data_IF_596737895571
#
_entry.id   IF_596737895571
#
_cell.length_a   1.000
_cell.length_b   1.000
_cell.length_c   1.000
_cell.angle_alpha   90.00
_cell.angle_beta   90.00
_cell.angle_gamma   90.00
#
_symmetry.space_group_name_H-M   'P 1'
#
loop_
_entity.id
_entity.type
_entity.pdbx_description
1 polymer ?
#
# COMPACT_ATOMS: atom_id res chain seq x y z
N UNK A 1 6.34 11.51 -92.32
CA UNK A 1 7.89 11.02 -91.39
C UNK A 1 8.01 11.57 -90.07
N UNK A 2 8.03 11.50 -89.51
CA UNK A 2 7.46 9.79 -88.24
C UNK A 2 8.87 10.57 -87.64
N UNK A 3 8.85 9.99 -86.02
CA UNK A 3 9.68 9.55 -85.07
C UNK A 3 10.64 10.78 -84.39
N UNK A 4 10.35 11.23 -83.12
CA UNK A 4 9.79 11.00 -81.87
C UNK A 4 10.63 11.48 -80.91
N UNK A 5 10.13 11.81 -79.88
CA UNK A 5 10.67 11.49 -77.90
C UNK A 5 12.16 12.32 -77.70
N UNK A 6 11.99 13.21 -76.56
CA UNK A 6 11.78 13.25 -75.29
C UNK A 6 11.54 13.98 -74.39
N UNK A 7 10.60 14.67 -74.15
CA UNK A 7 10.64 15.50 -72.90
C UNK A 7 11.12 14.87 -71.75
N UNK A 8 12.28 15.18 -70.81
CA UNK A 8 12.84 14.22 -69.49
C UNK A 8 12.48 15.37 -68.64
N UNK A 9 11.55 14.60 -68.20
CA UNK A 9 11.01 14.78 -66.83
C UNK A 9 11.76 14.38 -65.98
N UNK A 10 12.35 14.80 -65.32
CA UNK A 10 13.29 14.95 -63.86
C UNK A 10 12.48 14.08 -62.44
N UNK A 11 12.39 13.09 -62.65
CA UNK A 11 11.30 12.88 -61.54
C UNK A 11 12.30 13.16 -60.44
N UNK A 12 12.00 13.39 -59.39
CA UNK A 12 12.16 13.85 -58.14
C UNK A 12 12.05 13.09 -57.30
N UNK A 13 11.97 11.72 -57.19
CA UNK A 13 11.53 11.30 -55.81
C UNK A 13 12.06 11.56 -54.50
N UNK A 14 10.46 12.24 -54.17
CA UNK A 14 11.04 12.57 -52.95
C UNK A 14 10.33 11.24 -51.91
N UNK A 15 11.51 10.21 -51.48
CA UNK A 15 11.64 9.78 -50.53
C UNK A 15 11.59 10.53 -49.03
N UNK A 16 10.01 10.52 -48.56
CA UNK A 16 10.17 11.13 -47.55
C UNK A 16 10.58 10.02 -46.20
N UNK A 17 11.68 9.91 -46.34
CA UNK A 17 12.25 9.05 -44.65
C UNK A 17 11.17 9.66 -43.63
N UNK A 18 10.39 9.34 -43.53
CA UNK A 18 9.36 8.55 -42.05
C UNK A 18 10.36 8.20 -41.22
N UNK A 19 12.20 9.10 -41.04
CA UNK A 19 12.80 8.62 -39.95
C UNK A 19 12.22 9.37 -38.56
N UNK A 20 11.11 9.14 -37.95
CA UNK A 20 10.53 9.31 -36.87
C UNK A 20 10.69 8.20 -36.39
N UNK A 21 11.56 8.48 -34.94
CA UNK A 21 11.79 6.70 -34.63
C UNK A 21 11.24 6.77 -33.42
N UNK A 22 10.36 6.15 -33.30
CA UNK A 22 9.36 5.97 -32.50
C UNK A 22 9.71 6.58 -30.79
N UNK A 23 8.61 7.07 -30.01
CA UNK A 23 9.37 7.64 -28.74
C UNK A 23 9.64 6.30 -28.13
N UNK A 24 10.43 6.52 -27.54
CA UNK A 24 11.18 5.45 -26.31
C UNK A 24 10.04 6.47 -24.95
N UNK A 25 10.03 5.65 -23.87
CA UNK A 25 9.42 5.89 -22.22
C UNK A 25 10.34 5.96 -21.48
N UNK A 26 9.63 7.54 -20.95
CA UNK A 26 10.31 7.46 -19.72
C UNK A 26 10.50 6.69 -18.31
N UNK A 27 11.25 6.88 -17.44
CA UNK A 27 11.50 6.22 -16.51
C UNK A 27 10.62 6.46 -15.45
N UNK A 28 10.14 5.73 -14.39
CA UNK A 28 8.89 5.84 -13.17
C UNK A 28 10.41 7.21 -12.14
N UNK A 29 9.85 8.62 -12.34
CA UNK A 29 10.57 9.32 -11.34
C UNK A 29 10.69 9.06 -9.70
N UNK A 30 11.85 9.69 -9.47
CA UNK A 30 12.36 9.15 -8.23
C UNK A 30 11.96 9.64 -6.85
N UNK A 31 10.58 10.29 -6.94
CA UNK A 31 10.07 10.63 -5.84
C UNK A 31 9.07 9.63 -5.88
N UNK A 32 8.60 9.29 -6.96
CA UNK A 32 7.19 7.97 -6.55
C UNK A 32 8.15 6.74 -6.48
N UNK A 33 8.92 6.51 -7.13
CA UNK A 33 9.91 4.99 -6.37
C UNK A 33 10.20 5.36 -5.08
N UNK A 34 10.59 6.50 -3.84
CA UNK A 34 10.99 6.74 -2.73
C UNK A 34 9.29 7.02 -2.03
N UNK A 35 8.42 7.34 -2.79
CA UNK A 35 7.02 7.03 -1.70
C UNK A 35 6.54 5.13 -1.84
N UNK A 36 6.58 5.01 -3.26
CA UNK A 36 6.29 3.58 -3.19
C UNK A 36 7.04 2.34 -2.67
N UNK A 37 8.36 2.91 -2.32
CA UNK A 37 9.23 2.16 -1.13
C UNK A 37 8.82 2.11 0.26
N UNK A 38 8.39 3.38 0.52
CA UNK A 38 8.40 3.82 1.79
C UNK A 38 7.05 3.23 2.20
N UNK A 39 5.97 3.09 1.73
CA UNK A 39 4.50 2.58 1.54
C UNK A 39 4.64 1.29 2.15
N UNK A 40 5.10 -0.02 1.61
CA UNK A 40 5.27 -0.87 2.08
C UNK A 40 5.93 -0.92 3.47
N UNK A 41 6.53 0.13 3.81
CA UNK A 41 7.71 -0.08 5.20
C UNK A 41 6.44 0.22 6.13
N UNK A 42 5.58 1.08 5.69
CA UNK A 42 4.94 1.36 6.88
C UNK A 42 3.76 0.40 6.92
N UNK A 43 3.23 -0.47 5.96
CA UNK A 43 2.15 -1.52 6.24
C UNK A 43 2.73 -2.71 6.52
N UNK A 44 3.74 -2.74 6.99
CA UNK A 44 5.03 -3.93 7.59
C UNK A 44 4.62 -3.61 8.93
N UNK A 45 4.23 -2.15 9.64
CA UNK A 45 4.01 -1.99 10.69
C UNK A 45 2.91 -2.24 11.31
N UNK A 46 1.86 -1.86 10.87
CA UNK A 46 0.45 -2.45 11.25
C UNK A 46 0.11 -4.01 11.76
N UNK A 47 0.96 -5.19 11.20
CA UNK A 47 0.73 -6.26 12.20
C UNK A 47 0.88 -6.39 13.52
N UNK A 48 2.60 -5.64 13.84
CA UNK A 48 2.82 -5.29 15.18
C UNK A 48 1.64 -4.44 16.17
N UNK A 49 1.59 -3.46 15.87
CA UNK A 49 0.21 -2.67 15.99
C UNK A 49 -0.93 -3.47 16.39
N UNK A 50 -1.49 -4.22 15.86
CA UNK A 50 -2.77 -4.88 15.56
C UNK A 50 -2.66 -6.05 16.31
N UNK A 51 -1.38 -6.78 16.70
CA UNK A 51 -1.33 -7.83 17.43
C UNK A 51 -0.71 -7.00 19.39
N UNK A 52 -0.35 -6.05 18.97
CA UNK A 52 -0.21 -5.18 20.71
C UNK A 52 -1.39 -4.79 20.87
N UNK A 53 -2.65 -4.39 20.20
CA UNK A 53 -3.98 -4.56 20.19
C UNK A 53 -4.65 -5.51 20.90
N UNK A 54 -4.71 -6.37 20.24
CA UNK A 54 -4.97 -7.93 20.95
C UNK A 54 -4.49 -8.15 22.22
N UNK A 55 -3.26 -8.26 21.95
CA UNK A 55 -2.80 -8.93 23.51
C UNK A 55 -2.89 -7.75 24.40
N UNK A 56 -3.38 -6.47 24.27
CA UNK A 56 -3.86 -5.58 25.17
C UNK A 56 -5.52 -6.43 25.86
N UNK A 57 -6.28 -6.48 24.72
CA UNK A 57 -7.04 -7.34 25.27
C UNK A 57 -7.52 -9.07 25.43
N UNK A 58 -6.30 -9.61 25.21
CA UNK A 58 -6.37 -10.78 26.10
C UNK A 58 -6.13 -10.55 27.68
N UNK A 59 -5.16 -9.57 27.84
CA UNK A 59 -4.43 -9.35 29.06
C UNK A 59 -5.81 -8.54 29.93
N UNK A 60 -6.60 -7.90 29.15
CA UNK A 60 -7.72 -6.82 30.02
C UNK A 60 -8.71 -8.54 30.57
N UNK A 61 -9.08 -8.88 29.59
CA UNK A 61 -9.78 -10.06 30.05
C UNK A 61 -9.46 -11.43 31.44
N UNK A 62 -7.75 -11.60 30.53
CA UNK A 62 -7.43 -12.21 31.62
C UNK A 62 -7.44 -11.65 33.53
N UNK A 63 -7.68 -10.23 33.63
CA UNK A 63 -7.11 -9.33 34.94
C UNK A 63 -8.84 -9.52 35.28
N UNK A 64 -9.85 -9.88 33.89
CA UNK A 64 -10.96 -9.84 34.43
C UNK A 64 -11.86 -11.26 35.05
N UNK A 65 -11.45 -12.56 34.49
CA UNK A 65 -11.39 -13.72 35.12
C UNK A 65 -10.83 -13.50 36.10
N UNK A 66 -9.51 -13.36 36.66
CA UNK A 66 -8.94 -13.14 38.02
C UNK A 66 -9.91 -12.11 38.79
N UNK A 67 -10.51 -11.36 38.73
CA UNK A 67 -11.13 -10.62 39.73
C UNK A 67 -12.52 -11.50 39.64
N UNK A 68 -13.02 -12.03 38.94
CA UNK A 68 -14.49 -12.77 38.93
C UNK A 68 -13.60 -13.61 40.10
N UNK A 69 -12.88 -14.27 39.74
CA UNK A 69 -12.28 -15.22 40.39
C UNK A 69 -12.06 -14.99 42.71
N UNK A 70 -11.72 -13.70 42.35
CA UNK A 70 -11.05 -13.32 43.72
C UNK A 70 -12.89 -12.97 44.83
N UNK A 71 -13.65 -12.75 43.84
CA UNK A 71 -14.80 -12.94 44.61
C UNK A 71 -15.66 -13.62 44.88
N UNK A 72 -15.29 -14.42 44.11
CA UNK A 72 -16.26 -16.14 43.48
C UNK A 72 -15.56 -16.36 45.13
N UNK A 73 -13.92 -16.66 45.35
CA UNK A 73 -13.25 -16.88 46.64
C UNK A 73 -14.05 -16.31 48.16
N UNK A 74 -13.91 -15.20 47.80
CA UNK A 74 -14.25 -14.12 48.97
C UNK A 74 -16.29 -14.38 49.22
N UNK A 75 -17.00 -14.77 48.59
CA UNK A 75 -18.41 -14.58 49.12
C UNK A 75 -18.27 -16.55 49.54
N UNK A 76 -17.08 -17.28 49.23
CA UNK A 76 -17.53 -18.30 49.99
C UNK A 76 -16.80 -18.74 51.33
N UNK A 77 -16.23 -17.82 51.56
CA UNK A 77 -16.13 -17.45 52.81
C UNK A 77 -16.76 -16.31 53.63
N UNK A 78 -18.36 -16.01 53.51
CA UNK A 78 -18.58 -15.33 54.06
C UNK A 78 -19.90 -15.25 54.52
N UNK A 79 -20.57 -14.69 55.60
CA UNK A 79 -21.79 -14.60 55.99
C UNK A 79 -22.71 -14.54 55.15
N UNK A 80 -23.96 -14.76 55.17
CA UNK A 80 -25.31 -14.93 54.00
C UNK A 80 -25.24 -13.34 53.33
N UNK A 81 -24.67 -12.57 54.88
CA UNK A 81 -25.45 -11.21 54.52
C UNK A 81 -24.52 -9.99 53.56
N UNK A 82 -23.45 -10.37 53.84
CA UNK A 82 -22.29 -10.07 53.08
C UNK A 82 -21.95 -10.60 51.93
N UNK A 83 -22.62 -11.76 51.35
CA UNK A 83 -22.34 -12.75 50.30
C UNK A 83 -23.86 -11.70 49.27
N UNK A 84 -24.54 -11.26 49.95
CA UNK A 84 -25.91 -10.52 49.19
C UNK A 84 -25.47 -9.18 48.55
N UNK A 85 -24.32 -8.40 49.41
CA UNK A 85 -24.03 -7.27 48.70
C UNK A 85 -23.03 -7.35 47.68
N UNK A 86 -22.10 -8.67 48.18
CA UNK A 86 -20.92 -9.22 47.42
C UNK A 86 -20.92 -9.31 45.77
N UNK A 87 -22.17 -10.77 45.24
CA UNK A 87 -22.98 -11.29 44.15
C UNK A 87 -23.65 -9.61 43.79
N UNK A 88 -24.11 -8.90 43.71
CA UNK A 88 -24.44 -7.73 43.46
C UNK A 88 -22.99 -6.67 42.68
N UNK A 89 -22.19 -6.85 43.26
CA UNK A 89 -21.42 -6.23 42.81
C UNK A 89 -20.51 -6.96 41.42
N UNK A 90 -20.38 -8.05 41.80
CA UNK A 90 -19.86 -9.15 41.29
C UNK A 90 -20.93 -8.93 39.91
N UNK A 91 -22.09 -8.92 39.93
CA UNK A 91 -23.26 -9.36 38.83
C UNK A 91 -22.73 -7.79 37.97
N UNK A 92 -22.62 -6.89 38.63
CA UNK A 92 -22.54 -5.34 37.89
C UNK A 92 -21.36 -5.32 37.26
N UNK A 93 -20.20 -5.89 38.30
CA UNK A 93 -19.07 -5.99 37.39
C UNK A 93 -18.74 -6.55 36.07
N UNK A 94 -19.50 -7.99 36.02
CA UNK A 94 -19.41 -9.25 34.93
C UNK A 94 -20.35 -7.96 34.00
N UNK A 95 -21.55 -7.83 34.22
CA UNK A 95 -22.47 -7.04 33.01
C UNK A 95 -21.56 -5.29 32.22
N UNK A 96 -20.72 -5.07 33.20
CA UNK A 96 -20.22 -3.84 32.82
C UNK A 96 -18.55 -4.00 31.95
N UNK A 97 -18.35 -5.34 32.58
CA UNK A 97 -16.40 -5.60 32.16
C UNK A 97 -16.79 -6.43 31.19
N UNK A 98 -18.00 -7.45 30.73
CA UNK A 98 -17.69 -8.51 29.76
C UNK A 98 -17.39 -8.14 28.16
N UNK A 99 -16.29 -8.34 28.08
CA UNK A 99 -16.33 -8.56 26.69
C UNK A 99 -16.92 -10.31 26.31
N UNK A 100 -17.61 -10.37 25.57
CA UNK A 100 -18.02 -11.78 25.13
C UNK A 100 -16.54 -12.20 23.83
N UNK A 101 -17.05 -13.33 24.04
CA UNK A 101 -15.41 -14.29 22.80
C UNK A 101 -16.46 -13.78 21.66
N UNK A 102 -17.38 -13.73 21.33
CA UNK A 102 -18.20 -12.96 20.24
C UNK A 102 -17.94 -11.67 19.89
N UNK A 103 -17.94 -10.31 20.55
CA UNK A 103 -17.23 -9.49 20.65
C UNK A 103 -16.01 -9.54 20.29
N UNK A 104 -14.56 -9.87 21.31
CA UNK A 104 -13.77 -10.39 20.95
C UNK A 104 -13.06 -10.63 19.08
N UNK A 105 -14.11 -11.91 18.98
CA UNK A 105 -13.70 -12.18 17.27
C UNK A 105 -14.34 -11.12 16.22
N UNK A 106 -15.45 -10.29 16.46
CA UNK A 106 -15.58 -9.51 15.81
C UNK A 106 -14.72 -8.37 15.85
N UNK A 107 -14.45 -7.81 16.98
CA UNK A 107 -13.20 -6.83 16.87
C UNK A 107 -11.99 -6.84 16.46
N UNK A 108 -10.97 -8.03 16.60
CA UNK A 108 -10.45 -8.36 15.82
C UNK A 108 -10.30 -9.40 14.49
N UNK A 109 -10.91 -9.35 13.81
CA UNK A 109 -11.63 -10.25 12.24
C UNK A 109 -11.11 -8.84 11.38
N UNK A 110 -11.33 -7.70 11.40
CA UNK A 110 -11.21 -6.41 10.40
C UNK A 110 -9.50 -5.98 10.93
N UNK A 111 -8.82 -6.22 12.15
CA UNK A 111 -7.63 -6.06 11.61
C UNK A 111 -6.52 -7.23 11.68
N UNK A 112 -7.22 -8.37 11.20
CA UNK A 112 -6.56 -9.27 10.49
C UNK A 112 -6.76 -9.06 9.29
N UNK A 113 -8.40 -8.68 8.99
CA UNK A 113 -8.29 -8.35 7.38
C UNK A 113 -7.59 -7.19 6.46
N UNK A 114 -7.55 -6.35 7.49
CA UNK A 114 -6.14 -4.93 7.48
C UNK A 114 -4.60 -5.52 7.54
N UNK A 115 -4.27 -6.78 8.29
CA UNK A 115 -2.92 -7.23 8.05
C UNK A 115 -2.91 -7.70 6.66
N UNK A 116 -4.25 -8.48 6.36
CA UNK A 116 -4.02 -9.52 4.89
C UNK A 116 -3.80 -8.37 3.50
N UNK A 117 -4.95 -7.36 3.79
CA UNK A 117 -5.00 -6.54 2.79
C UNK A 117 -3.53 -5.82 2.66
N UNK A 118 -3.00 -5.64 3.81
CA UNK A 118 -1.03 -4.33 3.98
C UNK A 118 -0.52 -5.53 3.14
N UNK A 119 -0.38 -6.79 3.60
CA UNK A 119 0.66 -7.58 3.15
C UNK A 119 0.63 -7.76 1.20
N UNK A 120 -0.37 -7.96 1.07
CA UNK A 120 -1.35 -8.43 -0.39
C UNK A 120 -0.22 -7.49 -1.39
N UNK A 121 -0.88 -6.05 -0.81
CA UNK A 121 -0.37 -5.07 -1.49
C UNK A 121 0.71 -4.39 -1.08
N UNK A 122 1.77 -4.41 0.01
CA UNK A 122 3.30 -4.35 -0.31
C UNK A 122 3.74 -5.69 -1.15
N UNK A 123 3.33 -6.73 -1.00
CA UNK A 123 3.91 -7.71 -1.97
C UNK A 123 3.64 -7.36 -3.73
N UNK A 124 2.68 -6.98 -4.26
CA UNK A 124 2.52 -6.50 -5.52
C UNK A 124 3.23 -4.98 -5.58
N UNK A 125 3.17 -4.28 -4.68
CA UNK A 125 3.81 -3.07 -4.70
C UNK A 125 5.94 -3.27 -5.33
N UNK A 126 6.26 -3.90 -3.73
CA UNK A 126 7.93 -4.55 -4.14
C UNK A 126 8.00 -5.10 -4.75
N UNK A 127 7.13 -6.16 -6.10
CA UNK A 127 7.46 -7.49 -6.68
C UNK A 127 7.90 -6.24 -8.16
N UNK A 128 6.87 -5.40 -8.17
CA UNK A 128 6.62 -4.94 -9.39
C UNK A 128 7.61 -3.67 -9.44
N UNK A 129 8.07 -2.62 -8.10
CA UNK A 129 9.59 -2.14 -8.56
C UNK A 129 11.13 -3.19 -8.23
N UNK A 130 10.91 -4.28 -7.63
CA UNK A 130 12.14 -5.14 -7.89
C UNK A 130 11.93 -5.52 -9.56
N UNK A 131 11.07 -5.97 -9.87
CA UNK A 131 11.30 -5.88 -11.22
C UNK A 131 11.73 -5.16 -12.34
N UNK A 132 10.92 -3.90 -12.14
CA UNK A 132 11.73 -2.54 -13.00
C UNK A 132 12.82 -2.38 -12.01
N UNK A 133 13.22 -2.68 -11.33
CA UNK A 133 14.93 -2.03 -10.78
C UNK A 133 15.73 -3.26 -11.90
N UNK A 134 14.98 -4.26 -11.68
CA UNK A 134 16.02 -5.18 -12.40
C UNK A 134 16.22 -4.87 -13.79
N UNK A 135 15.47 -4.63 -14.67
CA UNK A 135 15.11 -3.88 -16.11
C UNK A 135 15.86 -3.10 -16.12
N UNK A 136 17.62 -2.81 -16.37
CA UNK A 136 18.13 -1.52 -16.58
C UNK A 136 19.46 -2.14 -17.58
N UNK A 137 20.10 -1.35 -18.46
CA UNK A 137 20.92 -1.85 -19.14
C UNK A 137 22.52 -1.80 -18.16
N UNK A 138 23.22 -2.78 -18.56
CA UNK A 138 24.25 -3.26 -17.75
C UNK A 138 25.62 -2.17 -18.42
N UNK A 139 26.23 -1.74 -17.12
CA UNK A 139 27.24 -0.65 -17.48
C UNK A 139 27.54 0.16 -16.69
N UNK A 140 26.96 -0.26 -15.08
CA UNK A 140 27.47 -0.28 -13.54
C UNK A 140 27.77 1.32 -13.28
N UNK A 141 27.30 2.52 -14.41
CA UNK A 141 27.94 3.98 -13.71
C UNK A 141 26.14 4.61 -13.61
N UNK A 142 24.99 3.96 -13.73
CA UNK A 142 23.90 4.56 -13.49
C UNK A 142 23.55 5.31 -14.55
N UNK A 143 24.31 5.50 -15.39
CA UNK A 143 24.03 6.79 -16.69
C UNK A 143 23.29 5.65 -17.85
N UNK A 144 22.81 4.51 -17.78
CA UNK A 144 22.50 3.86 -18.92
C UNK A 144 20.96 4.04 -18.73
N UNK A 145 20.12 3.06 -19.61
CA UNK A 145 18.63 2.83 -19.86
C UNK A 145 18.40 2.06 -18.57
N UNK A 146 17.17 2.15 -18.15
CA UNK A 146 16.55 1.58 -17.18
C UNK A 146 15.05 1.83 -17.16
N UNK A 147 14.25 1.45 -15.79
CA UNK A 147 12.71 1.85 -15.76
C UNK A 147 12.69 2.75 -14.47
N UNK A 148 13.80 2.47 -13.75
CA UNK A 148 13.47 3.73 -12.08
C UNK A 148 14.51 4.78 -12.36
N UNK A 149 14.18 5.76 -11.96
CA UNK A 149 14.77 7.18 -11.79
C UNK A 149 15.67 7.02 -10.49
N UNK A 150 16.66 7.21 -10.51
CA UNK A 150 17.64 7.68 -8.87
C UNK A 150 17.79 9.41 -9.32
N UNK A 151 17.99 9.55 -10.31
CA UNK A 151 17.63 11.11 -10.60
C UNK A 151 17.18 11.11 -12.23
N UNK A 152 17.31 12.53 -12.15
CA UNK A 152 17.17 13.04 -13.38
C UNK A 152 18.02 12.37 -14.67
N UNK A 153 19.26 11.84 -14.08
CA UNK A 153 20.48 11.18 -14.98
C UNK A 153 21.12 9.93 -15.05
N UNK A 154 20.93 9.20 -13.55
CA UNK A 154 20.80 7.66 -13.45
C UNK A 154 19.67 6.92 -13.12
N UNK A 155 19.65 5.94 -13.40
CA UNK A 155 18.69 4.91 -12.86
C UNK A 155 19.27 4.28 -11.62
N UNK A 156 17.97 3.62 -11.27
CA UNK A 156 18.42 2.51 -10.35
C UNK A 156 18.75 1.13 -10.60
N UNK A 157 19.93 0.29 -10.67
CA UNK A 157 20.24 -0.77 -11.40
C UNK A 157 19.99 -1.83 -10.10
N UNK A 158 19.27 -2.00 -10.17
CA UNK A 158 18.87 -3.57 -9.49
C UNK A 158 18.23 -3.34 -8.06
N UNK A 159 17.44 -5.03 -7.66
CA UNK A 159 16.87 -4.85 -6.34
C UNK A 159 17.79 -3.99 -5.14
N UNK A 160 19.28 -4.36 -5.40
CA UNK A 160 19.79 -4.27 -4.37
C UNK A 160 20.13 -2.59 -4.02
N UNK A 161 19.55 -2.18 -4.81
CA UNK A 161 19.65 -0.12 -4.80
C UNK A 161 18.36 0.62 -4.84
N UNK A 162 17.39 -0.44 -4.84
CA UNK A 162 16.23 -0.01 -3.93
C UNK A 162 15.97 1.29 -3.03
N UNK A 163 15.80 2.53 -3.12
CA UNK A 163 15.62 3.51 -1.90
C UNK A 163 15.05 2.78 -0.84
N UNK A 164 14.84 2.34 0.09
CA UNK A 164 14.23 2.25 1.36
C UNK A 164 13.21 1.10 1.13
N UNK A 165 13.66 0.45 0.31
CA UNK A 165 11.96 -0.59 -0.20
C UNK A 165 12.92 -1.99 1.09
N UNK A 166 11.73 -2.13 2.27
CA UNK A 166 12.01 -3.14 3.82
C UNK A 166 12.26 -4.20 2.90
N UNK A 167 13.40 -4.58 3.12
CA UNK A 167 13.71 -6.02 2.57
C UNK A 167 13.82 -6.96 4.18
N UNK A 168 13.46 -7.00 5.08
CA UNK A 168 13.21 -7.28 6.08
C UNK A 168 11.75 -8.06 6.60
N UNK A 169 11.60 -8.84 7.39
CA UNK A 169 10.37 -9.05 8.51
C UNK A 169 10.87 -8.20 9.80
N UNK A 170 10.27 -7.54 9.69
CA UNK A 170 9.63 -6.55 11.04
C UNK A 170 9.96 -7.69 12.77
N UNK A 171 10.56 -7.57 13.51
CA UNK A 171 10.23 -8.12 14.57
C UNK A 171 9.14 -7.58 14.99
N UNK A 172 8.40 -8.12 15.94
CA UNK A 172 7.11 -7.78 17.13
C UNK A 172 7.92 -6.40 18.22
N UNK A 173 7.76 -5.26 17.56
CA UNK A 173 7.86 -4.56 18.68
C UNK A 173 6.81 -4.00 19.24
N UNK A 174 6.59 -3.33 20.61
CA UNK A 174 5.11 -3.01 20.78
C UNK A 174 5.27 -1.24 20.37
N UNK A 175 4.18 -1.33 19.00
CA UNK A 175 4.02 -0.21 18.85
C UNK A 175 2.53 0.17 19.48
N UNK A 176 3.12 1.68 19.78
CA UNK A 176 1.91 2.06 20.62
C UNK A 176 0.87 3.07 19.88
N UNK A 177 1.10 3.05 18.62
CA UNK A 177 0.52 4.03 17.73
C UNK A 177 0.19 3.46 16.41
N UNK A 178 -0.92 3.97 15.44
CA UNK A 178 -1.51 3.28 14.42
C UNK A 178 -0.40 4.17 13.71
N UNK A 179 0.32 3.20 12.54
CA UNK A 179 1.24 4.00 11.59
C UNK A 179 0.20 5.06 10.72
N UNK A 180 0.83 6.10 10.54
CA UNK A 180 0.00 6.99 9.45
C UNK A 180 0.71 7.89 8.49
N UNK A 181 2.07 7.63 8.20
CA UNK A 181 2.45 8.36 7.10
C UNK A 181 2.26 8.50 5.74
N UNK A 182 1.66 7.36 5.72
CA UNK A 182 1.25 7.14 4.24
C UNK A 182 -0.06 6.63 4.13
N UNK A 183 -0.76 6.16 4.62
CA UNK A 183 -2.06 5.65 4.89
C UNK A 183 -3.05 6.32 6.03
N UNK A 184 -3.76 7.12 5.80
CA UNK A 184 -4.59 7.61 6.79
C UNK A 184 -6.24 7.55 6.67
N UNK A 185 -7.12 8.31 7.29
CA UNK A 185 -8.44 7.91 7.37
C UNK A 185 -8.82 8.58 5.70
N UNK A 186 -7.76 9.69 5.53
CA UNK A 186 -8.07 9.76 3.80
C UNK A 186 -7.98 9.07 2.37
N UNK A 187 -6.90 8.10 2.88
CA UNK A 187 -6.26 7.62 1.76
C UNK A 187 -4.96 7.58 1.81
N UNK A 188 -4.11 7.29 0.76
CA UNK A 188 -2.85 7.16 0.40
C UNK A 188 -2.13 8.61 0.58
N UNK A 189 -1.98 9.52 1.51
CA UNK A 189 -1.70 11.12 1.41
C UNK A 189 -0.36 11.52 0.24
N UNK A 190 0.73 10.70 0.85
CA UNK A 190 1.94 10.81 0.51
C UNK A 190 2.20 10.18 -0.81
N UNK A 191 1.23 9.42 -1.81
CA UNK A 191 1.98 8.80 -2.98
C UNK A 191 1.69 10.28 -3.88
N UNK A 192 2.16 10.93 -5.00
CA UNK A 192 2.39 11.33 -6.07
C UNK A 192 1.05 11.36 -6.57
N UNK A 193 0.46 12.57 -7.44
CA UNK A 193 -0.89 12.06 -7.95
C UNK A 193 -0.56 12.52 -9.38
N UNK A 194 0.62 13.15 -9.81
CA UNK A 194 1.59 13.49 -11.09
C UNK A 194 2.93 12.51 -11.62
N UNK A 195 3.08 12.35 -12.81
CA UNK A 195 4.31 12.12 -13.22
C UNK A 195 4.53 13.32 -12.94
N UNK A 196 5.93 13.74 -12.40
CA UNK A 196 6.94 14.44 -12.40
C UNK A 196 8.22 14.14 -13.11
N UNK A 197 8.07 15.48 -14.25
CA UNK A 197 9.80 15.27 -15.24
C UNK A 197 11.13 15.61 -14.37
N UNK A 198 11.17 16.38 -13.35
CA UNK A 198 12.41 17.03 -12.58
C UNK A 198 13.21 16.22 -12.46
N UNK A 199 12.57 15.17 -11.42
CA UNK A 199 13.71 13.98 -11.39
C UNK A 199 14.23 12.29 -11.69
N UNK A 200 13.02 12.75 -12.93
CA UNK A 200 12.74 11.35 -14.20
C UNK A 200 14.37 11.52 -15.12
N UNK A 201 14.29 10.10 -15.00
CA UNK A 201 15.33 9.81 -16.39
C UNK A 201 14.40 9.77 -17.89
N UNK A 202 14.46 10.51 -18.59
CA UNK A 202 14.20 10.95 -19.86
C UNK A 202 14.02 9.76 -20.61
N UNK A 203 12.52 9.62 -21.60
CA UNK A 203 12.41 8.80 -22.26
C UNK A 203 13.76 8.36 -23.48
N UNK A 204 13.87 9.59 -23.54
CA UNK A 204 15.70 9.15 -24.93
C UNK A 204 16.70 8.45 -24.62
N UNK A 205 16.64 8.48 -22.63
CA UNK A 205 17.99 7.47 -22.38
C UNK A 205 17.16 6.62 -21.66
N UNK A 206 16.34 6.53 -20.69
CA UNK A 206 15.82 5.71 -20.15
C UNK A 206 15.34 4.56 -20.94
N UNK A 207 14.66 4.52 -22.05
CA UNK A 207 14.27 3.28 -22.89
C UNK A 207 13.49 2.75 -21.98
N UNK A 208 12.17 2.71 -20.94
CA UNK A 208 11.58 1.93 -20.49
C UNK A 208 10.47 1.11 -20.95
N UNK A 209 10.84 0.53 -21.97
CA UNK A 209 8.91 0.44 -23.17
C UNK A 209 8.38 -0.47 -22.68
N UNK A 210 8.79 -1.08 -21.24
CA UNK A 210 7.42 -2.01 -20.40
C UNK A 210 6.56 -1.21 -19.48
N UNK A 211 6.97 0.25 -20.04
CA UNK A 211 5.89 1.33 -19.54
C UNK A 211 5.29 1.69 -20.68
N UNK A 212 5.29 1.62 -21.70
CA UNK A 212 4.81 1.82 -23.10
C UNK A 212 3.83 0.94 -23.61
N UNK A 213 3.06 1.51 -24.02
CA UNK A 213 2.16 0.76 -25.49
C UNK A 213 1.53 1.28 -26.58
N UNK A 214 3.09 1.40 -27.45
CA UNK A 214 2.93 2.11 -28.83
C UNK A 214 3.46 1.40 -29.03
N UNK A 215 2.58 1.18 -30.38
CA UNK A 215 3.04 0.29 -31.45
C UNK A 215 4.58 0.19 -32.44
N UNK A 216 5.14 0.97 -31.41
CA UNK A 216 6.81 0.92 -32.50
C UNK A 216 7.83 0.60 -30.92
N UNK A 217 7.49 0.61 -29.98
CA UNK A 217 8.17 1.17 -28.73
C UNK A 217 7.55 0.39 -27.23
N UNK A 218 7.28 -1.21 -27.52
CA UNK A 218 6.38 -1.20 -26.23
C UNK A 218 6.92 -2.89 -25.62
N UNK A 219 6.75 -2.94 -24.28
CA UNK A 219 6.72 -4.29 -24.08
C UNK A 219 6.67 -5.29 -25.29
N UNK A 220 5.87 -5.30 -26.29
CA UNK A 220 5.07 -6.20 -27.10
C UNK A 220 5.89 -5.79 -27.76
N UNK A 221 6.85 -4.97 -28.06
CA UNK A 221 7.54 -4.38 -29.70
C UNK A 221 6.40 -3.73 -30.35
N UNK A 222 6.03 -4.48 -32.11
CA UNK A 222 4.85 -3.71 -32.20
C UNK A 222 3.60 -4.52 -32.09
N UNK A 223 3.06 -5.01 -31.65
CA UNK A 223 1.69 -5.60 -30.87
C UNK A 223 1.28 -4.29 -29.97
N UNK A 224 -0.01 -4.10 -30.13
CA UNK A 224 -0.92 -3.33 -29.33
C UNK A 224 -1.52 -3.85 -28.20
N UNK A 225 -1.14 -3.40 -26.86
CA UNK A 225 -1.34 -3.77 -25.81
C UNK A 225 -2.36 -3.44 -25.13
N UNK A 226 -3.46 -4.28 -25.05
CA UNK A 226 -4.18 -4.22 -24.42
C UNK A 226 -5.15 -3.02 -23.71
N UNK A 227 -5.97 -2.62 -23.83
CA UNK A 227 -6.55 -1.28 -23.19
C UNK A 227 -6.68 -0.95 -21.79
N UNK A 228 -6.05 0.17 -20.81
CA UNK A 228 -6.29 -0.15 -19.53
C UNK A 228 -5.01 -1.11 -18.38
N UNK A 229 -4.27 -1.30 -19.28
CA UNK A 229 -3.26 -2.05 -18.70
C UNK A 229 -2.55 -1.35 -17.56
N UNK A 230 -2.10 -1.60 -16.18
CA UNK A 230 -1.84 -1.16 -15.31
C UNK A 230 -0.74 -2.22 -14.55
N UNK A 231 -0.06 -1.60 -13.97
CA UNK A 231 1.46 -1.65 -12.96
C UNK A 231 1.11 -1.28 -11.64
N UNK A 232 2.25 -1.62 -10.46
CA UNK A 232 2.23 -1.45 -9.13
C UNK A 232 0.56 -1.78 -8.70
N UNK A 233 -0.06 -2.54 -8.56
CA UNK A 233 -1.07 -2.81 -8.01
C UNK A 233 -2.07 -1.75 -8.82
N UNK A 234 -2.35 -1.10 -9.80
CA UNK A 234 -3.23 -0.24 -10.57
C UNK A 234 -2.99 1.19 -10.13
N UNK A 235 -1.55 1.88 -9.40
CA UNK A 235 -1.18 2.88 -9.22
C UNK A 235 -0.91 3.54 -10.58
N UNK A 236 0.45 2.71 -11.31
CA UNK A 236 0.60 3.29 -12.33
C UNK A 236 -0.18 2.71 -13.86
N UNK A 237 -1.11 3.91 -14.70
CA UNK A 237 -1.72 3.34 -15.56
C UNK A 237 -1.03 3.58 -16.99
N UNK A 238 -1.08 2.74 -17.72
CA UNK A 238 -0.15 2.96 -19.18
C UNK A 238 -1.14 3.54 -19.76
N UNK A 239 -0.78 4.74 -21.11
CA UNK A 239 -1.19 5.37 -22.15
C UNK A 239 -2.09 4.37 -23.00
N UNK A 240 -3.05 4.37 -23.67
CA UNK A 240 -3.24 3.68 -24.74
C UNK A 240 -2.30 3.86 -25.91
N UNK A 241 -1.81 2.98 -27.11
CA UNK A 241 -0.90 3.42 -27.90
C UNK A 241 -0.01 4.57 -27.58
N UNK A 242 0.53 4.63 -26.51
CA UNK A 242 1.40 5.47 -26.07
C UNK A 242 2.27 5.91 -25.53
N UNK A 243 3.74 6.43 -25.53
CA UNK A 243 4.81 6.01 -25.01
C UNK A 243 4.84 6.92 -24.07
N UNK A 244 3.62 7.14 -22.85
CA UNK A 244 3.14 7.91 -21.94
C UNK A 244 2.91 6.96 -20.82
N UNK A 245 2.75 7.63 -19.37
CA UNK A 245 2.03 6.91 -18.60
C UNK A 245 1.55 7.88 -17.60
N UNK A 246 0.69 7.43 -17.06
CA UNK A 246 0.21 8.49 -15.51
C UNK A 246 -0.03 7.75 -14.02
N UNK A 247 -0.42 8.36 -13.05
CA UNK A 247 -0.91 7.38 -11.84
C UNK A 247 -2.14 7.77 -11.49
N UNK A 248 -2.64 6.74 -11.14
CA UNK A 248 -3.87 7.63 -10.17
C UNK A 248 -4.17 8.15 -8.56
N UNK A 249 -4.26 9.09 -8.74
CA UNK A 249 -4.42 10.05 -7.38
C UNK A 249 -5.03 8.74 -6.09
N UNK A 250 -4.91 8.71 -4.91
CA UNK A 250 -5.04 7.88 -4.19
C UNK A 250 -4.94 8.27 -2.73
N UNK A 251 -4.73 9.96 -2.93
CA UNK A 251 -4.69 10.96 -1.35
C UNK A 251 -5.91 10.72 -0.75
N UNK A 252 -6.91 10.90 -1.62
CA UNK A 252 -8.47 10.89 -1.09
C UNK A 252 -9.71 9.79 -1.38
N UNK A 253 -9.17 8.38 -1.59
CA UNK A 253 -10.20 7.16 -1.18
C UNK A 253 -11.63 8.13 -0.64
N UNK A 254 -11.58 8.69 0.89
CA UNK A 254 -12.77 8.69 1.07
C UNK A 254 -13.84 9.39 0.56
N UNK A 255 -13.23 10.18 -0.47
CA UNK A 255 -14.08 10.96 -1.51
C UNK A 255 -14.32 10.51 -2.94
N UNK A 256 -13.37 9.43 -3.34
CA UNK A 256 -13.36 9.09 -4.93
C UNK A 256 -12.94 7.40 -4.33
N UNK A 257 -14.18 6.71 -4.64
CA UNK A 257 -13.35 5.34 -4.76
C UNK A 257 -12.78 4.93 -6.37
N UNK A 258 -11.57 3.61 -5.62
CA UNK A 258 -10.54 3.42 -6.98
C UNK A 258 -10.67 2.17 -6.62
N UNK A 259 -12.12 1.06 -6.49
CA UNK A 259 -12.17 0.20 -6.59
C UNK A 259 -11.41 -0.95 -7.97
N UNK A 260 -12.33 0.35 -8.76
CA UNK A 260 -11.81 -0.50 -10.53
C UNK A 260 -10.25 0.16 -10.94
N UNK A 261 -9.70 1.09 -10.56
CA UNK A 261 -8.72 1.59 -11.00
C UNK A 261 -7.39 1.20 -9.94
N UNK A 262 -7.31 0.85 -8.71
CA UNK A 262 -6.67 0.42 -7.85
C UNK A 262 -7.09 -0.54 -6.72
N UNK A 263 -7.66 -1.89 -7.44
CA UNK A 263 -8.35 -2.38 -6.41
C UNK A 263 -7.75 -2.72 -5.07
N UNK A 264 -6.29 -3.12 -5.15
CA UNK A 264 -5.50 -3.02 -3.85
C UNK A 264 -5.79 -2.22 -3.19
N UNK A 265 -5.11 -1.20 -3.53
CA UNK A 265 -5.12 0.04 -2.52
C UNK A 265 -6.24 0.18 -1.58
N UNK A 266 -7.74 0.29 -2.92
CA UNK A 266 -8.96 0.62 -2.53
C UNK A 266 -9.48 -0.41 -0.99
N UNK A 267 -8.96 -1.93 -1.29
CA UNK A 267 -9.44 -3.06 -0.40
C UNK A 267 -8.17 -2.58 0.76
N UNK A 268 -7.16 -2.71 0.85
CA UNK A 268 -6.31 -1.89 2.36
C UNK A 268 -6.38 -0.30 2.85
N UNK A 269 -6.88 0.31 2.45
CA UNK A 269 -7.88 1.62 2.29
C UNK A 269 -9.06 1.49 3.64
N UNK A 270 -9.90 0.45 2.96
CA UNK A 270 -11.25 0.17 3.20
C UNK A 270 -11.22 -0.93 4.27
N UNK A 271 -10.10 -1.54 4.66
CA UNK A 271 -9.67 -2.75 5.93
C UNK A 271 -9.15 -2.03 6.39
N UNK A 272 -8.27 -0.98 6.85
CA UNK A 272 -7.98 -0.19 7.81
C UNK A 272 -8.83 0.66 8.29
N UNK A 273 -10.05 1.45 7.47
CA UNK A 273 -11.15 2.29 7.68
C UNK A 273 -11.87 1.27 8.66
N UNK A 274 -12.10 -0.03 8.15
CA UNK A 274 -13.21 -0.78 9.42
C UNK A 274 -12.69 -0.85 10.59
N UNK A 275 -11.00 -1.20 11.03
CA UNK A 275 -10.50 -1.42 12.21
C UNK A 275 -10.85 -0.28 12.81
N UNK A 276 -11.78 -0.34 13.94
CA UNK A 276 -11.41 0.53 15.44
C UNK A 276 -10.38 -0.40 16.21
N UNK A 277 -9.78 0.62 16.53
CA UNK A 277 -8.40 0.53 17.75
C UNK A 277 -9.45 0.08 18.95
N UNK A 278 -9.30 -1.25 19.33
CA UNK A 278 -10.06 -1.68 20.75
C UNK A 278 -10.07 -1.13 21.71
N UNK A 279 -10.96 -0.30 22.37
CA UNK A 279 -11.41 0.91 23.63
C UNK A 279 -10.71 -0.05 24.77
N UNK A 280 -9.42 0.23 25.18
CA UNK A 280 -9.27 -0.74 26.27
C UNK A 280 -10.40 -0.39 27.71
N UNK A 281 -11.40 -1.19 28.03
CA UNK A 281 -12.28 -0.96 28.63
C UNK A 281 -11.38 -1.04 30.03
N UNK A 282 -11.70 0.22 30.52
CA UNK A 282 -11.19 0.25 31.91
C UNK A 282 -11.94 -0.05 32.67
N UNK A 283 -11.99 -1.39 33.19
CA UNK A 283 -12.48 -2.12 34.27
C UNK A 283 -11.69 -2.21 35.51
N UNK A 284 -12.11 -0.79 35.95
CA UNK A 284 -11.44 -0.59 37.50
C UNK A 284 -12.79 -1.17 38.72
N UNK A 285 -12.15 -2.10 38.95
CA UNK A 285 -13.20 -2.38 40.41
C UNK A 285 -13.34 -0.84 41.22
N UNK A 286 -12.34 -0.12 41.25
CA UNK A 286 -12.57 1.14 42.33
C UNK A 286 -14.09 1.96 41.90
N UNK A 287 -14.08 1.93 40.35
CA UNK A 287 -15.53 2.05 40.20
C UNK A 287 -17.29 1.92 40.76
N UNK A 288 -16.53 0.70 41.25
CA UNK A 288 -18.01 -0.17 41.82
C UNK A 288 -17.94 -0.28 43.31
N UNK A 289 -17.04 0.48 43.94
CA UNK A 289 -16.93 0.85 45.49
C UNK A 289 -17.94 1.41 46.17
N UNK A 290 -18.74 1.41 46.68
CA UNK A 290 -19.77 2.35 47.59
C UNK A 290 -18.86 3.62 48.44
N UNK A 291 -18.99 4.54 48.66
CA UNK A 291 -18.68 5.44 49.37
C UNK A 291 -19.32 4.93 51.08
N UNK A 292 -18.49 4.67 51.63
CA UNK A 292 -18.29 4.28 52.69
C UNK A 292 -18.75 6.02 53.50
N UNK A 293 -19.63 6.41 53.82
CA UNK A 293 -20.24 6.96 54.91
C UNK A 293 -20.14 6.39 56.27
#
# INVERSE_FOLDING_TARGET
>A
MGHNLLLSVLLTSIVATRTGYAANVAALPKEQVMHLCSLPAELADYPAFYQSDLLGHVSAEQKMQRTELKFRIYTAQRSAEEVKLIIRIMVAYTNKCKESLPSLMMTTKPGLEAVDASAYLSGRIIESLEFLSDLHEDGGSGSSAGCLSASSSKVIEGKAKLPGCSKGSRVIAHVAQQPSAHLTAKGFVNLPTTVSPTNQRASGTSKCNVLGTDNANSGLASAQVANGAKLLAGYVRLGRNSNTYTVTDLRDLQANDKANEAPHFETAYDKHKSYTPISKAKCDIAEFSVATE
#
